data_IF_686918643381
#
_entry.id   IF_686918643381
#
_cell.length_a   1.000
_cell.length_b   1.000
_cell.length_c   1.000
_cell.angle_alpha   90.00
_cell.angle_beta   90.00
_cell.angle_gamma   90.00
#
_symmetry.space_group_name_H-M   'P 1'
#
loop_
_entity.id
_entity.type
_entity.pdbx_description
1 polymer ?
#
# COMPACT_ATOMS: atom_id res chain seq x y z
N UNK A 1 -32.72 21.81 -79.55
CA UNK A 1 -30.90 21.78 -79.31
C UNK A 1 -31.38 22.16 -77.84
N UNK A 2 -30.89 21.48 -77.43
CA UNK A 2 -29.51 19.97 -76.93
C UNK A 2 -30.29 19.03 -76.16
N UNK A 3 -29.78 17.75 -76.63
CA UNK A 3 -30.25 16.67 -76.11
C UNK A 3 -29.41 15.76 -75.11
N UNK A 4 -29.61 15.58 -73.79
CA UNK A 4 -28.99 13.93 -73.54
C UNK A 4 -27.47 14.68 -72.57
N UNK A 5 -27.87 13.75 -71.30
CA UNK A 5 -27.10 12.31 -71.09
C UNK A 5 -27.62 11.97 -70.09
N UNK A 6 -28.35 10.55 -69.96
CA UNK A 6 -28.18 10.10 -68.55
C UNK A 6 -29.23 9.81 -67.46
N UNK A 7 -30.31 9.10 -67.23
CA UNK A 7 -31.26 8.75 -67.05
C UNK A 7 -29.89 7.20 -66.81
N UNK A 8 -29.96 6.20 -65.86
CA UNK A 8 -30.35 5.24 -65.04
C UNK A 8 -30.04 4.58 -63.89
N UNK A 9 -30.87 4.23 -63.16
CA UNK A 9 -32.11 3.34 -62.75
C UNK A 9 -32.23 3.35 -61.45
N UNK A 10 -33.73 2.99 -60.87
CA UNK A 10 -34.33 2.39 -59.82
C UNK A 10 -33.68 1.83 -58.55
N UNK A 11 -34.50 2.08 -57.61
CA UNK A 11 -35.49 1.44 -57.15
C UNK A 11 -34.91 0.49 -55.43
N UNK A 12 -34.78 0.87 -54.22
CA UNK A 12 -35.16 0.02 -53.10
C UNK A 12 -35.13 0.86 -52.20
N UNK A 13 -36.31 1.13 -51.70
CA UNK A 13 -37.39 1.33 -50.66
C UNK A 13 -37.39 -0.04 -50.14
N UNK A 14 -36.34 -0.90 -49.50
CA UNK A 14 -36.59 -1.89 -48.40
C UNK A 14 -36.11 -1.71 -47.12
N UNK A 15 -36.67 -2.22 -46.04
CA UNK A 15 -36.40 -2.50 -44.80
C UNK A 15 -34.79 -3.04 -44.21
N UNK A 16 -33.77 -2.40 -44.01
CA UNK A 16 -32.44 -2.94 -42.96
C UNK A 16 -32.81 -2.31 -41.77
N UNK A 17 -33.56 -2.18 -40.71
CA UNK A 17 -32.96 -2.50 -39.69
C UNK A 17 -32.74 -3.25 -39.02
N UNK A 18 -31.29 -3.11 -38.93
CA UNK A 18 -30.62 -4.13 -38.44
C UNK A 18 -30.40 -4.28 -36.73
N UNK A 19 -31.78 -4.67 -36.47
CA UNK A 19 -31.70 -5.25 -35.08
C UNK A 19 -30.69 -6.20 -34.57
N UNK A 20 -29.58 -5.11 -34.06
CA UNK A 20 -28.93 -6.70 -33.35
C UNK A 20 -29.81 -7.28 -31.92
N UNK A 21 -30.12 -8.36 -32.71
CA UNK A 21 -30.88 -9.01 -31.76
C UNK A 21 -29.59 -9.70 -30.56
N UNK A 22 -29.33 -9.20 -29.94
CA UNK A 22 -28.96 -10.68 -28.42
C UNK A 22 -29.06 -11.78 -28.39
N UNK A 23 -28.69 -12.45 -28.49
CA UNK A 23 -28.68 -13.70 -28.66
C UNK A 23 -29.53 -14.17 -26.85
N UNK A 24 -30.60 -14.73 -26.73
CA UNK A 24 -31.61 -14.72 -25.81
C UNK A 24 -30.77 -15.49 -24.61
N UNK A 25 -31.65 -15.61 -23.11
CA UNK A 25 -30.64 -15.48 -22.16
C UNK A 25 -29.90 -16.95 -21.93
N UNK A 26 -28.57 -17.37 -21.92
CA UNK A 26 -27.83 -18.22 -21.48
C UNK A 26 -28.17 -18.48 -19.76
N UNK A 27 -28.84 -18.94 -19.70
CA UNK A 27 -29.26 -20.00 -18.25
C UNK A 27 -27.83 -19.38 -17.72
N UNK A 28 -28.72 -18.42 -16.92
CA UNK A 28 -28.59 -18.11 -15.22
C UNK A 28 -26.98 -19.34 -14.54
N UNK A 29 -25.88 -19.06 -14.76
CA UNK A 29 -24.85 -19.95 -14.07
C UNK A 29 -24.94 -18.66 -12.98
N UNK A 30 -25.02 -19.10 -11.67
CA UNK A 30 -24.64 -18.46 -10.21
C UNK A 30 -23.41 -18.63 -10.21
N UNK A 31 -22.84 -17.37 -11.20
CA UNK A 31 -21.31 -16.99 -11.27
C UNK A 31 -20.62 -16.96 -9.59
N UNK A 32 -20.28 -18.45 -8.45
CA UNK A 32 -20.29 -18.26 -7.37
C UNK A 32 -18.73 -17.05 -7.08
N UNK A 33 -19.37 -16.12 -6.88
CA UNK A 33 -17.85 -15.56 -5.59
C UNK A 33 -16.48 -15.75 -6.60
N UNK A 34 -16.20 -15.11 -7.15
CA UNK A 34 -14.70 -14.86 -7.81
C UNK A 34 -14.02 -14.67 -6.52
N UNK A 35 -13.02 -15.40 -6.20
CA UNK A 35 -12.59 -15.46 -5.30
C UNK A 35 -11.97 -13.98 -4.75
N UNK A 36 -12.27 -13.60 -3.64
CA UNK A 36 -12.57 -12.42 -3.18
C UNK A 36 -11.04 -12.43 -1.86
N UNK A 37 -11.03 -13.83 -1.56
CA UNK A 37 -9.38 -14.40 -0.66
C UNK A 37 -7.85 -14.10 -1.65
N UNK A 38 -8.26 -14.39 -2.50
CA UNK A 38 -7.39 -14.18 -3.52
C UNK A 38 -6.56 -13.12 -4.01
N UNK A 39 -7.03 -12.07 -3.69
CA UNK A 39 -7.25 -10.69 -4.33
C UNK A 39 -7.02 -9.47 -2.77
N UNK A 40 -7.45 -10.39 -1.91
CA UNK A 40 -6.92 -9.39 -0.34
C UNK A 40 -5.42 -9.58 -0.28
N UNK A 41 -5.16 -7.91 0.06
CA UNK A 41 -3.69 -7.38 0.77
C UNK A 41 -4.14 -8.03 2.08
N UNK A 42 -3.10 -8.48 2.82
CA UNK A 42 -2.72 -9.17 3.94
C UNK A 42 -1.60 -8.16 4.83
N UNK A 43 -1.76 -7.54 5.85
CA UNK A 43 -0.39 -7.68 6.93
C UNK A 43 0.08 -8.69 7.74
N UNK A 44 1.50 -8.92 7.41
CA UNK A 44 2.18 -9.40 8.38
C UNK A 44 2.98 -9.16 9.46
N UNK A 45 2.21 -8.85 10.55
CA UNK A 45 2.63 -8.71 11.53
C UNK A 45 3.52 -9.84 12.46
N UNK A 46 4.47 -9.61 13.92
CA UNK A 46 4.74 -10.50 14.35
C UNK A 46 3.89 -10.77 15.42
N UNK A 47 3.08 -11.71 15.45
CA UNK A 47 1.89 -11.39 16.63
C UNK A 47 2.75 -12.11 17.63
N UNK A 48 2.70 -11.22 19.43
CA UNK A 48 3.25 -11.61 19.83
C UNK A 48 2.62 -13.11 20.69
N UNK A 49 2.66 -13.89 21.56
CA UNK A 49 2.10 -14.69 22.21
C UNK A 49 0.20 -14.88 22.60
N UNK A 50 -0.09 -13.48 22.71
CA UNK A 50 -1.56 -13.15 23.00
C UNK A 50 -2.33 -12.81 21.76
N UNK A 51 -1.41 -11.75 20.62
CA UNK A 51 -1.81 -10.97 19.51
C UNK A 51 -2.65 -11.60 18.56
N UNK A 52 -3.22 -11.14 17.57
CA UNK A 52 -3.89 -11.74 16.42
C UNK A 52 -2.75 -11.87 15.36
N UNK A 53 -2.74 -12.72 14.92
CA UNK A 53 -2.07 -12.91 13.45
C UNK A 53 -2.08 -12.00 12.27
N UNK A 54 -3.03 -11.18 12.22
CA UNK A 54 -3.54 -9.86 11.27
C UNK A 54 -3.36 -8.83 11.57
N UNK A 55 -3.07 -8.27 12.48
CA UNK A 55 -3.03 -6.95 13.15
C UNK A 55 -2.84 -5.72 12.07
N UNK A 56 -3.68 -4.74 11.81
CA UNK A 56 -2.80 -3.41 11.08
C UNK A 56 -3.08 -3.86 9.62
N UNK A 57 -4.09 -4.66 9.65
CA UNK A 57 -4.17 -4.44 7.92
C UNK A 57 -5.10 -2.78 7.24
N UNK A 58 -4.91 -2.41 6.26
CA UNK A 58 -5.30 -1.16 6.15
C UNK A 58 -7.20 -1.75 5.33
N UNK A 59 -8.09 -0.71 5.94
CA UNK A 59 -9.38 -1.02 5.75
C UNK A 59 -9.65 -1.47 4.45
N UNK A 60 -10.42 -1.81 3.81
CA UNK A 60 -10.90 -1.91 2.27
C UNK A 60 -11.84 -0.70 2.10
N UNK A 61 -11.74 0.30 1.17
CA UNK A 61 -12.22 1.13 0.51
C UNK A 61 -12.69 0.92 -0.77
N UNK A 62 -13.43 2.09 -1.45
CA UNK A 62 -14.10 2.40 -2.45
C UNK A 62 -12.93 3.02 -3.34
N UNK A 63 -12.23 2.90 -4.39
CA UNK A 63 -11.57 3.16 -5.15
C UNK A 63 -11.88 5.08 -4.94
N UNK A 64 -10.79 5.97 -5.21
CA UNK A 64 -10.80 6.89 -5.22
C UNK A 64 -11.50 7.77 -6.51
N UNK A 65 -12.91 8.24 -6.76
CA UNK A 65 -13.69 8.51 -8.11
C UNK A 65 -13.91 7.22 -9.14
N UNK A 66 -14.98 6.58 -8.44
CA UNK A 66 -15.14 5.28 -9.54
C UNK A 66 -16.18 5.81 -10.47
N UNK A 67 -16.11 6.71 -11.51
CA UNK A 67 -17.21 6.62 -12.41
C UNK A 67 -16.35 5.86 -13.81
N UNK A 68 -14.98 5.60 -13.52
CA UNK A 68 -14.40 5.32 -14.90
C UNK A 68 -13.80 3.92 -15.03
N UNK A 69 -14.07 3.34 -13.69
CA UNK A 69 -13.54 1.83 -13.86
C UNK A 69 -15.08 0.65 -14.29
N UNK A 70 -15.15 1.14 -15.72
CA UNK A 70 -15.88 0.66 -16.35
C UNK A 70 -14.75 -0.62 -17.41
N UNK A 71 -15.26 -2.07 -16.86
CA UNK A 71 -15.12 -2.92 -17.48
C UNK A 71 -15.34 -2.78 -19.10
N UNK A 72 -15.00 -3.68 -20.19
CA UNK A 72 -15.32 -3.71 -21.04
C UNK A 72 -16.37 -3.83 -21.96
N UNK A 73 -16.95 -4.11 -21.15
CA UNK A 73 -18.86 -4.47 -21.10
C UNK A 73 -19.58 -2.75 -20.37
N UNK A 74 -18.93 -1.65 -19.78
CA UNK A 74 -19.38 -0.59 -19.45
C UNK A 74 -19.69 -1.22 -17.75
N UNK A 75 -19.52 -2.05 -17.52
CA UNK A 75 -19.89 -2.53 -15.83
C UNK A 75 -18.70 -1.63 -14.85
N UNK A 76 -19.05 -1.06 -13.89
CA UNK A 76 -18.76 -0.51 -12.65
C UNK A 76 -18.31 -1.95 -11.73
N UNK A 77 -17.00 -2.13 -12.17
CA UNK A 77 -16.29 -3.52 -11.30
C UNK A 77 -16.00 -2.17 -10.39
N UNK A 78 -16.78 -2.69 -8.94
CA UNK A 78 -16.59 -2.12 -7.88
C UNK A 78 -15.34 -3.21 -6.96
N UNK A 79 -13.89 -3.21 -7.21
CA UNK A 79 -13.01 -3.76 -6.73
C UNK A 79 -12.70 -2.56 -5.76
N UNK A 80 -13.11 -3.42 -4.54
CA UNK A 80 -12.38 -2.96 -2.76
C UNK A 80 -11.15 -2.67 -2.87
N UNK A 81 -10.12 -1.88 -2.49
CA UNK A 81 -8.98 -1.47 -2.56
C UNK A 81 -8.57 -1.70 -1.29
N UNK A 82 -7.29 -2.03 -0.67
CA UNK A 82 -6.75 -1.60 0.34
C UNK A 82 -6.07 -0.36 0.07
N UNK A 83 -6.33 0.91 0.79
CA UNK A 83 -5.25 1.86 -0.06
C UNK A 83 -4.67 2.92 1.57
N UNK A 84 -3.19 2.72 0.78
CA UNK A 84 -1.79 3.03 1.95
C UNK A 84 -2.13 4.66 1.43
N UNK A 85 -2.65 5.70 1.73
CA UNK A 85 -3.11 6.94 1.20
C UNK A 85 -2.21 7.83 1.72
N UNK A 86 -1.16 8.88 1.07
CA UNK A 86 0.17 9.35 1.95
C UNK A 86 -0.04 11.02 1.78
N UNK A 87 0.25 11.74 2.31
CA UNK A 87 0.31 13.11 2.13
C UNK A 87 2.05 13.84 2.55
N UNK A 88 2.43 14.41 1.92
CA UNK A 88 3.51 15.03 2.43
C UNK A 88 3.45 16.07 3.53
N UNK A 89 4.34 16.17 4.71
CA UNK A 89 4.11 17.12 5.60
C UNK A 89 4.01 18.62 5.43
N UNK A 90 5.23 19.25 4.41
CA UNK A 90 4.98 19.98 4.23
C UNK A 90 5.33 20.13 2.57
N UNK A 91 5.55 20.71 1.74
CA UNK A 91 5.61 21.45 0.41
C UNK A 91 7.45 20.96 0.61
N UNK A 92 7.91 21.16 1.44
CA UNK A 92 9.02 21.24 0.78
C UNK A 92 9.58 19.57 1.07
N UNK A 93 8.85 18.97 1.64
CA UNK A 93 8.81 17.32 1.87
C UNK A 93 8.78 17.02 0.78
N UNK A 94 7.49 17.20 -0.11
CA UNK A 94 7.30 16.92 -1.50
C UNK A 94 8.24 16.97 -2.27
N UNK A 95 8.37 18.34 -2.33
CA UNK A 95 9.93 18.99 -3.79
C UNK A 95 11.20 18.20 -3.60
N UNK A 96 11.53 17.87 -1.84
CA UNK A 96 12.36 16.85 -1.84
C UNK A 96 12.30 14.76 -2.06
N UNK A 97 11.16 14.69 -1.74
CA UNK A 97 10.70 13.44 -2.07
C UNK A 97 9.97 12.59 -2.55
N UNK A 98 9.15 13.47 -3.70
CA UNK A 98 8.37 13.13 -4.34
C UNK A 98 8.83 12.31 -5.42
N UNK A 99 9.90 12.68 -6.33
CA UNK A 99 10.60 11.16 -7.46
C UNK A 99 10.93 9.90 -6.43
N UNK A 100 11.32 10.03 -4.87
CA UNK A 100 12.00 9.09 -4.68
C UNK A 100 10.69 8.26 -3.78
N UNK A 101 9.44 8.39 -3.55
CA UNK A 101 8.18 8.49 -2.84
C UNK A 101 7.87 7.47 -4.68
N UNK A 102 7.56 7.71 -5.56
CA UNK A 102 7.05 7.64 -6.69
C UNK A 102 8.06 6.23 -7.61
N UNK A 103 9.13 6.53 -7.31
CA UNK A 103 9.93 5.42 -7.77
C UNK A 103 9.72 4.08 -6.73
N UNK A 104 9.37 4.65 -4.99
CA UNK A 104 9.56 3.69 -4.42
C UNK A 104 8.04 2.56 -4.67
N UNK A 105 7.01 3.67 -4.74
CA UNK A 105 5.94 2.80 -5.40
C UNK A 105 5.38 2.46 -6.60
N UNK A 106 6.18 2.49 -7.65
CA UNK A 106 6.77 2.01 -9.08
C UNK A 106 7.09 0.43 -8.59
N UNK A 107 8.08 0.18 -7.41
CA UNK A 107 8.75 -1.23 -6.95
C UNK A 107 7.19 -2.21 -6.35
N UNK A 108 6.26 -1.49 -6.09
CA UNK A 108 5.27 -2.26 -6.12
C UNK A 108 4.12 -2.39 -6.79
N UNK A 109 4.63 -2.35 -8.44
CA UNK A 109 3.57 -2.24 -9.27
C UNK A 109 2.94 -3.90 -9.22
N UNK A 110 4.13 -5.04 -8.62
CA UNK A 110 3.67 -6.42 -9.31
C UNK A 110 2.88 -6.86 -8.21
N UNK A 111 3.08 -6.26 -6.98
CA UNK A 111 2.14 -6.58 -5.59
C UNK A 111 0.57 -5.82 -6.09
N UNK A 112 0.30 -4.45 -6.23
CA UNK A 112 -0.85 -3.88 -6.80
C UNK A 112 -1.49 -4.60 -7.85
N UNK A 113 -0.38 -5.25 -8.89
CA UNK A 113 -1.43 -6.22 -9.88
C UNK A 113 -2.22 -7.41 -9.59
N UNK A 114 -1.74 -7.93 -8.22
CA UNK A 114 -2.21 -8.92 -7.84
C UNK A 114 -2.40 -9.38 -6.66
N UNK A 115 -3.02 -8.39 -6.10
CA UNK A 115 -3.93 -7.80 -4.93
C UNK A 115 -4.53 -6.41 -4.83
N UNK A 116 -5.21 -6.31 -3.86
CA UNK A 116 -5.63 -5.36 -3.32
C UNK A 116 -5.14 -3.81 -2.88
N UNK A 117 -3.51 -4.07 -2.88
CA UNK A 117 -3.00 -3.07 -2.20
C UNK A 117 -3.01 -1.48 -3.09
N UNK A 118 -3.23 -0.73 -2.60
CA UNK A 118 -2.60 0.48 -3.86
C UNK A 118 -2.30 1.24 -2.59
N UNK A 119 -1.15 2.40 -3.43
CA UNK A 119 -0.45 3.34 -2.67
C UNK A 119 -0.40 4.22 -3.56
N UNK A 120 -1.46 5.68 -3.00
CA UNK A 120 -1.41 6.65 -3.69
C UNK A 120 -1.50 7.98 -2.88
N UNK A 121 -1.45 9.13 -3.14
CA UNK A 121 -1.73 10.70 -2.53
C UNK A 121 -3.07 10.39 -1.99
N UNK A 122 -3.23 10.79 -0.98
CA UNK A 122 -4.40 11.09 -0.56
C UNK A 122 -5.41 12.10 -1.33
N UNK A 123 -5.01 13.12 -2.28
CA UNK A 123 -5.86 13.76 -2.70
C UNK A 123 -5.70 12.87 -4.53
N UNK A 124 -4.83 12.19 -4.36
CA UNK A 124 -4.99 11.31 -6.10
C UNK A 124 -6.54 10.81 -6.28
N UNK A 125 -6.02 10.65 -7.77
CA UNK A 125 -7.37 9.96 -8.34
C UNK A 125 -6.65 9.15 -9.63
N UNK A 126 -7.53 8.48 -10.29
CA UNK A 126 -6.90 6.84 -11.09
C UNK A 126 -5.60 7.57 -12.10
N UNK A 127 -6.49 9.20 -12.79
CA UNK A 127 -5.72 9.79 -13.56
C UNK A 127 -4.50 10.37 -13.41
N UNK A 128 -4.46 10.79 -12.04
CA UNK A 128 -3.16 11.33 -11.18
C UNK A 128 -3.23 10.53 -9.69
N UNK A 129 -2.59 9.56 -10.05
CA UNK A 129 -2.70 8.83 -8.57
C UNK A 129 -1.55 9.46 -7.47
N UNK A 130 -0.51 10.48 -7.81
CA UNK A 130 0.71 10.91 -6.95
C UNK A 130 0.52 12.80 -7.31
N UNK A 131 -0.40 12.82 -7.08
CA UNK A 131 -1.18 14.36 -7.04
C UNK A 131 -0.53 14.73 -5.87
N UNK A 132 0.16 16.19 -5.86
CA UNK A 132 0.38 16.70 -4.77
C UNK A 132 -0.86 17.21 -3.47
N UNK A 133 -0.34 16.52 -2.67
CA UNK A 133 -1.39 16.53 -1.47
C UNK A 133 -0.39 16.67 -0.17
N UNK A 134 -0.40 18.29 0.59
CA UNK A 134 -0.19 18.86 1.54
C UNK A 134 -1.25 17.45 2.98
N UNK A 135 -0.70 16.98 3.90
CA UNK A 135 -1.34 17.03 5.15
C UNK A 135 -1.93 18.44 5.71
N UNK A 136 -2.86 18.14 6.40
CA UNK A 136 -4.03 19.11 6.82
C UNK A 136 -4.64 20.01 5.51
N UNK A 137 -4.48 19.65 4.28
CA UNK A 137 -5.05 20.03 2.98
C UNK A 137 -6.35 19.89 3.39
N UNK A 138 -7.40 20.34 2.83
CA UNK A 138 -9.08 20.02 2.85
C UNK A 138 -9.45 18.82 1.70
N UNK A 139 -9.91 17.20 2.65
CA UNK A 139 -10.20 16.15 1.60
C UNK A 139 -8.86 15.25 2.26
N UNK A 140 -7.74 15.64 2.84
CA UNK A 140 -6.94 14.91 3.28
C UNK A 140 -7.63 14.31 5.01
N UNK A 141 -7.65 12.68 4.94
CA UNK A 141 -8.43 12.65 6.05
C UNK A 141 -7.23 12.06 7.35
N UNK A 142 -7.86 12.08 8.01
CA UNK A 142 -6.53 11.80 9.33
C UNK A 142 -5.74 10.79 9.60
N UNK A 143 -6.16 9.71 8.90
CA UNK A 143 -5.87 8.08 8.20
C UNK A 143 -4.51 8.07 7.17
N UNK A 144 -4.52 9.48 6.70
CA UNK A 144 -3.11 9.05 5.78
C UNK A 144 -1.90 9.49 6.57
N UNK A 145 -1.06 8.48 5.50
CA UNK A 145 0.36 8.37 6.07
C UNK A 145 1.33 9.63 5.68
N UNK A 146 1.52 10.46 6.92
CA UNK A 146 2.76 11.15 6.69
C UNK A 146 3.89 10.92 6.37
N UNK A 147 4.65 11.63 5.19
CA UNK A 147 5.88 11.62 4.64
C UNK A 147 6.64 12.60 4.84
N UNK A 148 7.47 12.66 5.44
CA UNK A 148 8.44 13.63 5.83
C UNK A 148 9.85 13.33 5.70
N UNK A 149 10.57 14.78 4.90
CA UNK A 149 12.29 14.34 4.65
C UNK A 149 12.95 14.77 6.16
N UNK A 150 13.65 14.17 6.39
CA UNK A 150 14.47 13.89 8.06
C UNK A 150 15.82 14.52 7.66
N UNK A 151 16.34 14.61 6.39
CA UNK A 151 17.76 14.62 6.00
C UNK A 151 18.61 15.72 6.53
N UNK A 152 19.52 15.27 7.60
CA UNK A 152 20.45 16.38 8.50
C UNK A 152 19.71 16.72 10.08
N UNK A 153 18.92 16.02 10.32
CA UNK A 153 17.63 16.48 11.52
C UNK A 153 17.90 15.19 12.59
N UNK A 154 18.46 14.35 12.27
CA UNK A 154 19.27 13.32 13.47
C UNK A 154 18.40 12.84 13.86
N UNK A 155 17.40 12.00 12.99
CA UNK A 155 16.30 11.43 12.89
C UNK A 155 16.68 10.18 11.77
N UNK A 156 16.24 8.92 12.87
CA UNK A 156 16.40 8.07 11.07
C UNK A 156 15.16 7.90 10.26
N UNK A 157 15.52 7.13 9.48
CA UNK A 157 14.11 6.94 8.29
C UNK A 157 13.78 5.84 9.14
N UNK A 158 12.10 5.75 9.06
CA UNK A 158 10.87 5.27 9.85
C UNK A 158 9.87 5.14 9.44
N UNK A 159 9.08 3.81 9.59
CA UNK A 159 7.54 4.06 9.63
C UNK A 159 6.46 3.55 10.14
N UNK A 160 5.32 3.61 10.48
CA UNK A 160 4.19 3.22 10.75
C UNK A 160 4.42 1.76 10.30
N UNK A 161 3.76 0.37 11.30
CA UNK A 161 3.74 -0.57 10.53
C UNK A 161 2.21 -1.23 10.20
N UNK A 162 1.68 -0.58 9.07
CA UNK A 162 0.23 -0.91 8.96
C UNK A 162 -0.77 0.49 9.23
N UNK A 163 -2.35 -0.11 9.19
CA UNK A 163 -2.75 0.36 9.84
C UNK A 163 -2.80 0.78 11.36
N UNK A 164 -2.93 1.67 11.97
CA UNK A 164 -3.39 2.25 13.20
C UNK A 164 -4.66 2.29 13.39
N UNK A 165 -5.44 1.92 13.99
CA UNK A 165 -7.25 2.30 13.97
C UNK A 165 -7.47 3.67 14.90
N UNK A 166 -8.41 4.00 14.41
CA UNK A 166 -8.55 5.22 15.44
C UNK A 166 -9.11 5.11 16.31
N UNK A 167 -10.19 3.58 16.37
CA UNK A 167 -10.41 3.09 17.87
C UNK A 167 -9.38 2.95 18.88
N UNK A 168 -8.34 2.12 18.92
CA UNK A 168 -7.08 1.90 19.63
C UNK A 168 -6.58 3.18 19.51
N UNK A 169 -5.55 4.06 18.88
CA UNK A 169 -4.74 5.14 18.67
C UNK A 169 -5.15 6.26 18.24
N UNK A 170 -6.51 6.91 18.71
CA UNK A 170 -7.02 7.84 18.31
C UNK A 170 -7.37 8.15 17.05
N UNK A 171 -8.59 9.25 16.34
CA UNK A 171 -8.65 9.55 15.17
C UNK A 171 -7.59 11.08 14.88
N UNK A 172 -6.25 10.80 15.35
CA UNK A 172 -5.84 11.96 14.83
C UNK A 172 -4.92 11.88 13.67
N UNK A 173 -4.35 13.10 13.15
CA UNK A 173 -3.81 13.33 11.84
C UNK A 173 -2.27 12.65 12.29
N UNK A 174 -1.45 12.55 11.51
CA UNK A 174 0.20 12.14 12.24
C UNK A 174 0.49 10.72 12.76
N UNK A 175 -0.89 9.59 13.19
CA UNK A 175 -0.93 8.50 13.66
C UNK A 175 0.13 7.45 12.47
N UNK A 176 -0.32 7.45 11.42
CA UNK A 176 0.64 6.77 10.40
C UNK A 176 1.61 8.24 9.78
N UNK A 177 3.12 7.69 10.27
CA UNK A 177 3.57 8.52 9.91
C UNK A 177 4.96 7.70 8.75
N UNK A 178 5.83 8.33 8.39
CA UNK A 178 7.60 7.88 7.70
C UNK A 178 8.19 8.73 7.40
N UNK A 179 9.32 8.70 8.12
CA UNK A 179 10.58 10.45 7.93
C UNK A 179 11.43 9.22 7.49
N UNK A 180 11.82 9.98 6.47
CA UNK A 180 12.87 9.30 5.41
C UNK A 180 14.39 10.37 5.62
N UNK A 181 15.46 9.60 5.64
CA UNK A 181 16.90 10.45 5.50
C UNK A 181 17.17 9.97 4.41
N UNK A 182 17.33 11.18 3.33
CA UNK A 182 18.12 10.53 1.87
C UNK A 182 19.49 10.39 2.37
N UNK A 183 20.21 9.38 1.79
CA UNK A 183 21.70 9.31 1.61
C UNK A 183 22.03 9.99 0.67
N UNK A 184 21.20 10.75 -0.74
CA UNK A 184 21.83 11.11 -1.54
C UNK A 184 22.35 10.68 -2.98
N UNK A 185 21.98 9.03 -2.31
CA UNK A 185 22.51 8.32 -3.81
C UNK A 185 20.33 7.27 -3.98
N UNK A 186 19.77 7.95 -5.18
CA UNK A 186 18.70 8.00 -5.65
C UNK A 186 18.50 5.94 -5.97
N UNK A 187 19.58 5.38 -6.15
CA UNK A 187 19.10 3.91 -5.83
C UNK A 187 18.71 3.20 -4.59
N UNK A 188 19.88 4.00 -3.71
CA UNK A 188 19.64 3.40 -2.43
C UNK A 188 18.27 4.13 -2.06
N UNK A 189 18.18 5.31 -1.87
CA UNK A 189 16.88 6.07 -1.41
C UNK A 189 15.18 5.31 -2.60
N UNK A 190 15.53 4.74 -3.12
CA UNK A 190 14.52 4.17 -4.10
C UNK A 190 14.09 2.79 -3.04
N UNK A 191 15.28 1.92 -3.05
CA UNK A 191 15.23 0.91 -1.91
C UNK A 191 14.79 1.04 -0.61
N UNK A 192 15.21 1.70 -0.11
CA UNK A 192 14.70 2.38 1.29
C UNK A 192 13.30 2.69 1.24
N UNK A 193 12.82 3.56 0.36
CA UNK A 193 11.73 3.86 0.11
C UNK A 193 11.13 2.87 0.37
N UNK A 194 11.24 2.09 -0.72
CA UNK A 194 10.52 0.54 -1.13
C UNK A 194 10.04 0.40 0.20
N UNK A 195 11.26 -0.24 0.46
CA UNK A 195 10.78 -0.77 2.12
C UNK A 195 10.37 -0.32 3.27
N UNK A 196 10.63 0.97 3.48
CA UNK A 196 9.41 2.35 4.47
C UNK A 196 8.43 1.85 4.13
N UNK A 197 7.66 1.83 2.20
CA UNK A 197 6.27 1.62 2.00
C UNK A 197 5.49 0.35 1.92
N UNK A 198 6.76 -0.40 2.45
CA UNK A 198 5.98 -2.07 2.67
C UNK A 198 6.00 -1.83 4.32
N UNK A 199 6.29 -1.58 5.29
CA UNK A 199 6.68 -1.05 6.22
C UNK A 199 4.75 -0.31 6.43
N UNK A 200 4.90 0.81 5.79
CA UNK A 200 3.13 1.45 5.89
C UNK A 200 2.26 0.77 5.39
N UNK A 201 2.44 -0.38 4.41
CA UNK A 201 1.91 -1.47 4.07
C UNK A 201 1.34 -3.16 4.54
N UNK A 202 2.07 -2.77 6.09
CA UNK A 202 1.83 -3.58 7.07
C UNK A 202 2.38 -5.09 6.88
N UNK A 203 4.04 -4.75 6.28
CA UNK A 203 4.91 -5.60 6.26
C UNK A 203 6.24 -5.72 7.21
N UNK A 204 6.39 -6.39 8.27
CA UNK A 204 7.52 -6.67 9.18
C UNK A 204 8.79 -7.12 8.64
N UNK A 205 10.15 -7.06 9.40
CA UNK A 205 10.99 -7.76 9.01
C UNK A 205 11.25 -8.73 8.72
N UNK A 206 11.47 -9.75 7.47
CA UNK A 206 11.21 -10.73 7.26
C UNK A 206 12.01 -11.96 8.53
N UNK A 207 13.12 -11.51 9.08
CA UNK A 207 13.63 -12.02 10.13
C UNK A 207 12.96 -12.33 11.31
N UNK A 208 12.03 -11.42 11.69
CA UNK A 208 10.80 -12.02 12.71
C UNK A 208 9.64 -12.36 12.60
N UNK A 209 9.92 -13.03 11.35
CA UNK A 209 8.82 -14.03 11.35
C UNK A 209 8.99 -15.05 12.77
N UNK A 210 7.77 -15.85 13.03
CA UNK A 210 7.47 -16.94 13.79
C UNK A 210 8.49 -18.33 13.88
N UNK A 211 8.68 -18.46 12.93
CA UNK A 211 9.53 -19.47 12.42
C UNK A 211 11.34 -19.34 11.83
N UNK A 212 11.67 -18.28 11.83
CA UNK A 212 12.87 -17.37 11.61
C UNK A 212 14.32 -18.11 12.11
N UNK A 213 13.90 -19.24 13.53
CA UNK A 213 15.21 -19.57 14.10
C UNK A 213 15.27 -21.02 13.51
N UNK A 214 14.04 -21.56 12.33
CA UNK A 214 14.60 -22.82 11.16
C UNK A 214 15.05 -22.15 9.73
N UNK A 215 15.21 -20.87 9.69
CA UNK A 215 16.03 -20.53 8.51
C UNK A 215 17.37 -19.38 8.52
N UNK A 216 17.06 -18.92 9.71
CA UNK A 216 18.28 -18.35 10.27
C UNK A 216 18.91 -18.52 11.48
N UNK A 217 20.23 -18.04 11.74
CA UNK A 217 21.64 -18.36 12.69
C UNK A 217 21.17 -17.06 13.40
N UNK A 218 20.88 -16.90 14.21
CA UNK A 218 21.01 -15.77 15.08
C UNK A 218 21.76 -15.51 16.09
N UNK A 219 23.07 -14.76 15.80
CA UNK A 219 24.14 -14.62 16.96
C UNK A 219 23.70 -13.28 17.57
N UNK A 220 22.91 -13.70 19.01
CA UNK A 220 22.64 -12.67 19.55
C UNK A 220 24.16 -11.61 20.49
N UNK A 221 25.06 -12.28 20.23
CA UNK A 221 26.41 -12.03 20.79
C UNK A 221 27.15 -10.56 19.94
N UNK A 222 26.51 -10.87 18.93
CA UNK A 222 27.05 -9.58 17.95
C UNK A 222 26.34 -8.30 17.83
N UNK A 223 25.26 -8.18 18.57
CA UNK A 223 24.38 -6.68 19.01
C UNK A 223 25.07 -5.81 19.37
N UNK A 224 25.13 -4.89 19.25
CA UNK A 224 26.07 -3.57 19.15
C UNK A 224 25.70 -3.21 20.63
N UNK A 225 24.42 -3.37 21.52
CA UNK A 225 24.47 -3.29 22.84
C UNK A 225 24.78 -4.49 23.74
N UNK A 226 24.71 -6.00 23.29
CA UNK A 226 24.89 -6.96 23.95
C UNK A 226 25.39 -6.85 25.39
N UNK A 227 26.82 -6.18 25.38
CA UNK A 227 27.70 -6.34 26.21
C UNK A 227 26.93 -5.43 27.47
N UNK A 228 26.20 -4.74 27.20
CA UNK A 228 25.39 -3.06 27.87
C UNK A 228 24.42 -3.94 28.85
N UNK A 229 23.80 -4.74 27.69
CA UNK A 229 22.26 -5.53 28.00
C UNK A 229 22.78 -6.30 29.36
N UNK A 230 23.57 -7.22 28.72
CA UNK A 230 24.31 -8.17 29.66
C UNK A 230 24.74 -8.18 31.40
N UNK A 231 25.66 -6.62 31.37
CA UNK A 231 25.73 -6.01 32.51
C UNK A 231 24.42 -5.44 33.02
N UNK A 232 23.61 -5.18 32.09
CA UNK A 232 22.01 -4.73 33.01
C UNK A 232 21.46 -5.97 33.90
N UNK A 233 21.58 -7.32 33.07
CA UNK A 233 20.60 -8.17 33.21
C UNK A 233 21.02 -9.33 33.80
N UNK A 234 22.47 -9.48 33.66
CA UNK A 234 23.36 -10.50 33.94
C UNK A 234 23.23 -11.68 33.63
N UNK A 235 24.21 -12.58 33.22
CA UNK A 235 23.51 -13.86 32.31
C UNK A 235 22.90 -14.80 32.16
N UNK A 236 22.37 -15.03 33.27
CA UNK A 236 21.00 -15.92 33.45
C UNK A 236 20.29 -15.16 32.42
N UNK A 237 20.12 -14.13 32.95
CA UNK A 237 18.83 -12.96 32.10
C UNK A 237 18.75 -12.78 30.33
N UNK A 238 19.87 -12.66 30.55
CA UNK A 238 20.79 -12.50 29.34
C UNK A 238 20.38 -13.90 27.87
N UNK A 239 20.58 -14.73 29.10
CA UNK A 239 20.36 -16.33 28.05
C UNK A 239 18.74 -16.25 27.41
N UNK A 240 18.22 -15.69 28.38
CA UNK A 240 16.43 -15.84 27.54
C UNK A 240 15.78 -14.49 26.95
N UNK A 241 16.89 -13.74 27.42
CA UNK A 241 16.88 -12.84 26.37
C UNK A 241 16.67 -12.78 24.67
N UNK A 242 17.82 -13.80 24.71
CA UNK A 242 18.57 -14.00 23.35
C UNK A 242 17.79 -14.79 22.59
N UNK A 243 16.93 -15.79 23.69
CA UNK A 243 15.81 -16.86 22.69
C UNK A 243 14.49 -16.46 22.54
N UNK A 244 13.75 -15.15 23.25
CA UNK A 244 12.20 -15.25 23.65
C UNK A 244 12.66 -13.53 23.20
N UNK A 245 11.29 -13.32 22.37
CA UNK A 245 11.03 -11.89 21.72
C UNK A 245 10.70 -11.13 23.01
N UNK A 246 9.42 -11.36 23.39
CA UNK A 246 8.97 -10.79 24.19
C UNK A 246 9.70 -10.38 25.78
N UNK A 247 10.47 -11.17 26.01
CA UNK A 247 11.24 -10.65 26.95
C UNK A 247 12.24 -9.85 26.58
N UNK A 248 12.77 -9.93 25.49
CA UNK A 248 14.03 -9.19 25.08
C UNK A 248 13.20 -7.66 24.39
N UNK A 249 11.91 -7.92 24.17
CA UNK A 249 11.31 -6.30 24.06
C UNK A 249 10.89 -5.31 25.17
N UNK A 250 11.32 -5.85 26.49
CA UNK A 250 11.07 -5.45 28.07
C UNK A 250 12.48 -4.50 27.67
N UNK A 251 13.69 -4.79 26.78
CA UNK A 251 15.03 -4.16 26.83
C UNK A 251 15.15 -3.60 25.90
N UNK A 252 14.30 -3.35 25.18
CA UNK A 252 14.54 -2.98 23.88
C UNK A 252 14.28 -1.03 23.94
N UNK A 253 14.10 -1.02 24.55
CA UNK A 253 14.24 0.77 25.22
C UNK A 253 15.20 1.35 26.28
N UNK A 254 15.52 0.28 26.51
CA UNK A 254 17.05 0.28 27.62
C UNK A 254 18.20 1.36 26.72
N UNK A 255 18.35 2.14 27.56
CA UNK A 255 18.89 3.74 27.32
C UNK A 255 20.94 3.21 27.13
#
# INVERSE_FOLDING_TARGET
>A
MSRRVVEICFLAMVLAHITLSCPGPATFQSSHTRNTLRTRWYSVSIPGKSEDRTINVWPQSEPPQCEDMQDHNGKINKQHIQAVRYCDVTQADYDTLHETVEAGISAWDIAAQQSSLRIYSALGSLGNPHKLSICGQSGVKPDALHISDVTGKDMPTWTTVGYESAEVYGNRPGRHSLTFERTGNKEVDTRVMTHELGHAAGLEHEHARPDSKDHIIFECENLRNYDQVLKLVGAKRMKEICTDYEIAKQYAEAP
#
